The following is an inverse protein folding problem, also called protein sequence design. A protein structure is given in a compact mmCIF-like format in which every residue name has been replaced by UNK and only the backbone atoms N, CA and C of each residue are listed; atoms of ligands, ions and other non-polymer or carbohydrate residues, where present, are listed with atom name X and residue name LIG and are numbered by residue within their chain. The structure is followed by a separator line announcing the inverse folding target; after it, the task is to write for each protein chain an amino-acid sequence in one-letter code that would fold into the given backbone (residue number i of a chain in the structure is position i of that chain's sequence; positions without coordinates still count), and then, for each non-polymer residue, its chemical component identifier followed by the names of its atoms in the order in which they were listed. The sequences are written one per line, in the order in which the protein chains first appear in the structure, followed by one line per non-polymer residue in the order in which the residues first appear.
data_IF_750995178844
#
_entry.id   IF_750995178844
#
_cell.length_a   1.000
_cell.length_b   1.000
_cell.length_c   1.000
_cell.angle_alpha   90.00
_cell.angle_beta   90.00
_cell.angle_gamma   90.00
#
_symmetry.space_group_name_H-M   'P 1'
#
loop_
_entity.id
_entity.type
_entity.pdbx_description
1 polymer ?
#
# COMPACT_ATOMS: atom_id res chain seq x y z
N UNK A 1 20.88 26.40 25.20
CA UNK A 1 19.86 26.22 25.09
C UNK A 1 19.36 26.28 23.49
N UNK A 2 19.25 27.23 22.60
CA UNK A 2 19.03 27.54 21.14
C UNK A 2 19.03 26.40 20.46
N UNK A 3 19.97 25.08 20.69
CA UNK A 3 20.15 23.96 19.87
C UNK A 3 19.09 22.55 20.10
N UNK A 4 19.15 23.01 21.37
CA UNK A 4 17.78 21.54 21.77
C UNK A 4 16.29 22.16 21.23
N UNK A 5 15.90 23.75 21.24
CA UNK A 5 15.23 23.97 20.89
C UNK A 5 14.98 23.62 19.56
N UNK A 6 15.74 23.80 18.82
CA UNK A 6 15.86 23.54 17.51
C UNK A 6 15.64 22.26 16.97
N UNK A 7 16.25 21.10 18.18
CA UNK A 7 15.94 19.76 17.47
C UNK A 7 14.63 19.41 18.24
N UNK A 8 14.41 20.07 18.69
CA UNK A 8 12.45 19.69 19.28
C UNK A 8 11.36 19.78 18.18
N UNK A 9 12.12 21.04 17.46
CA UNK A 9 11.06 21.44 15.81
C UNK A 9 11.14 20.46 15.29
N UNK A 10 12.12 19.89 14.71
CA UNK A 10 12.28 18.88 13.64
C UNK A 10 12.04 17.70 13.99
N UNK A 11 11.57 16.92 14.89
CA UNK A 11 11.25 15.60 15.59
C UNK A 11 9.94 15.43 15.06
N UNK A 12 8.82 16.37 14.72
CA UNK A 12 7.20 15.45 14.71
C UNK A 12 7.40 15.53 12.82
N UNK A 13 8.79 16.03 11.99
CA UNK A 13 8.83 16.04 10.37
C UNK A 13 8.87 14.79 9.91
N UNK A 14 9.29 13.86 10.92
CA UNK A 14 10.18 12.38 10.65
C UNK A 14 9.03 10.92 10.78
N UNK A 15 7.96 11.42 11.37
CA UNK A 15 6.89 10.81 11.94
C UNK A 15 6.07 10.93 10.77
N UNK A 16 5.97 11.85 9.38
CA UNK A 16 4.77 11.88 8.51
C UNK A 16 4.99 11.10 7.31
N UNK A 17 6.36 10.25 6.93
CA UNK A 17 6.53 9.20 6.02
C UNK A 17 6.31 8.11 6.49
N UNK A 18 5.73 7.73 7.46
CA UNK A 18 5.40 6.30 7.40
C UNK A 18 4.11 6.16 7.18
N UNK A 19 3.73 7.22 6.89
CA UNK A 19 1.91 7.33 6.11
C UNK A 19 1.93 7.37 4.66
N UNK A 20 2.84 6.32 4.41
CA UNK A 20 2.59 6.14 2.64
C UNK A 20 0.88 5.63 2.28
N UNK A 21 -0.20 6.75 2.38
CA UNK A 21 -1.25 6.83 2.29
C UNK A 21 -2.11 5.39 1.48
N UNK A 22 -1.88 4.40 1.70
CA UNK A 22 -3.05 3.20 1.22
C UNK A 22 -4.01 3.51 1.08
N UNK A 23 -4.42 5.01 0.48
CA UNK A 23 -5.52 5.26 0.31
C UNK A 23 -6.19 5.70 -1.38
N UNK A 24 -5.05 5.74 -1.98
CA UNK A 24 -6.06 5.47 -3.32
C UNK A 24 -6.63 4.76 -4.49
N UNK A 25 -6.77 3.42 -3.50
CA UNK A 25 -7.57 2.13 -4.02
C UNK A 25 -8.65 2.26 -3.29
N UNK A 26 -9.36 3.01 -3.24
CA UNK A 26 -10.87 2.73 -2.63
C UNK A 26 -11.64 3.11 -4.12
N UNK A 27 -10.51 3.21 -5.36
CA UNK A 27 -11.67 3.49 -6.39
C UNK A 27 -12.20 1.99 -6.82
N UNK A 28 -13.54 2.13 -6.91
CA UNK A 28 -14.26 0.78 -6.99
C UNK A 28 -13.61 -0.78 -7.80
N UNK A 29 -12.76 -1.39 -6.49
CA UNK A 29 -11.59 -2.20 -6.90
C UNK A 29 -12.98 -3.28 -7.25
N UNK A 30 -12.55 -4.49 -8.21
CA UNK A 30 -12.65 -5.51 -8.58
C UNK A 30 -13.16 -6.64 -7.46
N UNK A 31 -13.90 -7.40 -7.47
CA UNK A 31 -13.75 -8.49 -6.42
C UNK A 31 -12.43 -9.01 -6.48
N UNK A 32 -12.02 -9.50 -8.31
CA UNK A 32 -10.73 -9.87 -8.44
C UNK A 32 -9.86 -9.07 -7.65
N UNK A 33 -9.26 -7.98 -8.14
CA UNK A 33 -7.99 -6.90 -7.40
C UNK A 33 -8.25 -6.69 -5.85
N UNK A 34 -9.88 -6.87 -5.16
CA UNK A 34 -9.49 -7.09 -3.55
C UNK A 34 -8.75 -8.32 -3.55
N UNK A 35 -9.17 -9.63 -3.80
CA UNK A 35 -9.12 -10.65 -3.87
C UNK A 35 -7.12 -10.33 -3.95
N UNK A 36 -6.33 -10.16 -5.21
CA UNK A 36 -5.03 -10.28 -5.24
C UNK A 36 -4.63 -9.47 -4.27
N UNK A 37 -4.46 -8.40 -3.92
CA UNK A 37 -4.64 -7.42 -2.57
C UNK A 37 -4.56 -7.72 -1.43
N UNK A 38 -5.22 -8.51 -0.56
CA UNK A 38 -5.67 -9.47 0.02
C UNK A 38 -4.38 -10.73 0.56
N UNK A 39 -3.97 -11.11 -1.24
CA UNK A 39 -2.93 -12.38 -0.72
C UNK A 39 -1.54 -11.63 -1.44
N UNK A 40 -1.01 -10.74 -1.07
CA UNK A 40 -0.15 -9.93 -1.15
C UNK A 40 1.09 -10.35 -0.24
N UNK A 41 0.51 -10.12 1.29
CA UNK A 41 0.92 -10.69 2.49
C UNK A 41 0.82 -12.13 2.38
N UNK A 42 0.25 -13.10 2.05
CA UNK A 42 0.15 -14.50 2.54
C UNK A 42 1.21 -15.36 1.84
N UNK A 43 1.76 -16.05 2.48
CA UNK A 43 2.98 -16.86 1.61
C UNK A 43 2.37 -17.86 0.97
N UNK A 44 2.16 -17.48 -0.09
CA UNK A 44 1.81 -18.38 -1.56
C UNK A 44 2.79 -18.54 -2.40
N UNK A 45 2.44 -19.20 -3.62
CA UNK A 45 3.50 -19.63 -4.54
C UNK A 45 3.44 -18.13 -5.75
N UNK A 46 4.58 -17.92 -6.28
CA UNK A 46 4.54 -16.61 -7.00
C UNK A 46 3.50 -16.90 -8.41
N UNK A 47 3.59 -18.11 -8.77
CA UNK A 47 2.92 -18.49 -9.75
C UNK A 47 1.11 -17.86 -9.36
N UNK A 48 0.46 -18.27 -7.84
CA UNK A 48 -0.20 -17.95 -8.09
C UNK A 48 -0.53 -16.81 -8.04
N UNK A 49 0.75 -15.53 -7.53
CA UNK A 49 0.60 -14.31 -7.20
C UNK A 49 0.27 -13.90 -8.71
N UNK A 50 0.99 -14.42 -9.42
CA UNK A 50 0.96 -14.19 -10.89
C UNK A 50 -0.66 -13.96 -12.15
N UNK A 51 -1.15 -15.23 -11.15
CA UNK A 51 -3.08 -15.68 -11.49
C UNK A 51 -3.56 -14.28 -11.06
N UNK A 52 -3.51 -14.27 -10.08
CA UNK A 52 -3.90 -13.18 -8.99
C UNK A 52 -4.02 -11.65 -9.42
N UNK A 53 -2.48 -11.23 -10.09
CA UNK A 53 -2.54 -10.64 -10.96
C UNK A 53 -3.36 -10.36 -12.37
N UNK A 54 -3.32 -11.37 -12.69
CA UNK A 54 -3.91 -11.27 -14.35
C UNK A 54 -5.32 -11.57 -14.03
N UNK A 55 -5.61 -11.84 -12.91
CA UNK A 55 -7.51 -11.76 -12.93
C UNK A 55 -7.72 -10.20 -12.65
N UNK A 56 -7.05 -9.65 -11.74
CA UNK A 56 -7.57 -8.13 -11.37
C UNK A 56 -7.58 -7.40 -12.86
N UNK A 57 -6.22 -7.74 -13.92
CA UNK A 57 -6.31 -6.79 -14.68
C UNK A 57 -7.32 -6.98 -15.84
N UNK A 58 -7.61 -8.45 -15.88
CA UNK A 58 -8.67 -8.80 -16.93
C UNK A 58 -10.11 -8.11 -15.98
N UNK A 59 -10.30 -8.54 -15.07
CA UNK A 59 -12.02 -7.97 -14.41
C UNK A 59 -11.52 -5.96 -14.90
N UNK A 60 -10.86 -5.24 -15.18
CA UNK A 60 -10.71 -3.83 -15.03
C UNK A 60 -11.00 -3.55 -16.71
N UNK A 61 -10.45 -4.72 -17.75
CA UNK A 61 -10.97 -4.01 -18.78
C UNK A 61 -13.03 -5.24 -19.68
N UNK A 62 -12.97 -5.55 -18.22
CA UNK A 62 -14.69 -5.82 -19.00
C UNK A 62 -15.82 -4.33 -18.33
#
# INVERSE_FOLDING_TARGET
MKITLLLSLALPLILTACSEKRSEQAREETPACRHYRMMMTAPIPPDVHNRLKLACEASMAE
#
